data_IF_628199164149
#
_entry.id   IF_628199164149
#
_cell.length_a   1.000
_cell.length_b   1.000
_cell.length_c   1.000
_cell.angle_alpha   90.00
_cell.angle_beta   90.00
_cell.angle_gamma   90.00
#
_symmetry.space_group_name_H-M   'P 1'
#
loop_
_entity.id
_entity.type
_entity.pdbx_description
1 polymer ?
#
# COMPACT_ATOMS: atom_id res chain seq x y z
N UNK A 1 -15.90 4.95 52.12
CA UNK A 1 -14.39 4.70 51.83
C UNK A 1 -14.22 3.02 51.72
N UNK A 2 -13.43 2.57 50.35
CA UNK A 2 -13.46 1.26 50.11
C UNK A 2 -12.81 0.34 50.91
N UNK A 3 -13.58 -0.25 51.38
CA UNK A 3 -12.64 -1.95 52.51
C UNK A 3 -11.61 -1.81 52.53
N UNK A 4 -10.86 -2.50 51.41
CA UNK A 4 -9.81 -2.61 50.35
C UNK A 4 -8.53 -1.77 50.71
N UNK A 5 -8.69 -0.46 50.93
CA UNK A 5 -7.70 0.79 51.57
C UNK A 5 -8.05 0.86 52.78
N UNK A 6 -8.93 0.32 53.99
CA UNK A 6 -8.72 0.83 55.46
C UNK A 6 -8.40 -0.36 55.91
N UNK A 7 -7.63 -0.16 57.32
CA UNK A 7 -7.35 -1.24 58.27
C UNK A 7 -8.16 -0.70 59.54
N UNK A 8 -9.41 -1.94 59.35
CA UNK A 8 -10.12 -1.95 60.79
C UNK A 8 -9.53 -1.83 61.78
N UNK A 9 -8.53 -2.92 62.42
CA UNK A 9 -7.67 -2.98 63.51
C UNK A 9 -6.66 -1.34 63.92
N UNK A 10 -5.72 -1.25 62.52
CA UNK A 10 -5.47 0.28 63.07
C UNK A 10 -5.79 1.16 62.97
N UNK A 11 -7.08 1.54 62.36
CA UNK A 11 -8.57 2.86 62.36
C UNK A 11 -7.84 3.63 61.67
N UNK A 12 -6.82 3.22 60.48
CA UNK A 12 -5.80 4.10 59.60
C UNK A 12 -6.14 3.47 58.00
N UNK A 13 -5.90 4.59 57.35
CA UNK A 13 -5.80 4.08 55.76
C UNK A 13 -4.19 3.69 55.46
N UNK A 14 -4.39 2.52 54.51
CA UNK A 14 -3.38 2.02 54.45
C UNK A 14 -2.54 2.45 53.43
N UNK A 15 -1.01 2.16 53.74
CA UNK A 15 -0.17 3.00 52.61
C UNK A 15 -0.56 2.71 51.39
N UNK A 16 -1.36 1.69 50.54
CA UNK A 16 -1.40 1.86 49.18
C UNK A 16 -2.49 2.47 48.70
N UNK A 17 -3.60 2.95 49.16
CA UNK A 17 -4.61 4.57 49.44
C UNK A 17 -3.46 5.04 48.46
N UNK A 18 -2.12 6.07 49.46
CA UNK A 18 -1.51 6.51 48.69
C UNK A 18 -1.22 6.49 47.51
N UNK A 19 -0.67 5.50 46.73
CA UNK A 19 -0.46 5.12 45.62
C UNK A 19 -0.91 4.70 44.86
N UNK A 20 -2.35 4.40 45.25
CA UNK A 20 -3.33 4.39 44.59
C UNK A 20 -4.51 5.87 44.14
N UNK A 21 -4.13 6.55 44.47
CA UNK A 21 -4.51 8.16 44.32
C UNK A 21 -3.14 8.62 43.40
N UNK A 22 -1.92 8.63 43.85
CA UNK A 22 -0.68 8.90 42.73
C UNK A 22 -1.05 8.39 41.82
N UNK A 23 -1.21 6.89 41.73
CA UNK A 23 -1.53 6.30 40.38
C UNK A 23 -2.61 7.17 39.55
N UNK A 24 -3.76 7.88 40.03
CA UNK A 24 -4.77 8.41 39.28
C UNK A 24 -4.17 9.69 39.12
N UNK A 25 -3.67 10.65 39.59
CA UNK A 25 -3.00 11.97 39.18
C UNK A 25 -2.17 11.34 38.07
N UNK A 26 -1.56 10.70 38.10
CA UNK A 26 -0.17 10.24 37.06
C UNK A 26 -1.38 10.13 35.47
N UNK A 27 -2.13 8.69 35.87
CA UNK A 27 -3.56 8.55 34.74
C UNK A 27 -3.93 9.97 34.31
N UNK A 28 -4.48 10.58 35.22
CA UNK A 28 -5.25 12.02 34.92
C UNK A 28 -4.33 12.98 33.63
N UNK A 29 -3.29 12.73 34.60
CA UNK A 29 -1.83 14.34 33.99
C UNK A 29 -1.28 13.56 32.52
N UNK A 30 -1.72 12.03 32.30
CA UNK A 30 -1.28 11.44 30.88
C UNK A 30 -2.53 11.59 29.80
N UNK A 31 -3.69 11.46 30.72
CA UNK A 31 -4.91 11.82 29.54
C UNK A 31 -5.18 13.65 29.39
N UNK A 32 -5.32 14.20 30.35
CA UNK A 32 -5.16 15.34 30.29
C UNK A 32 -3.71 15.75 28.92
N UNK A 33 -2.80 15.28 28.93
CA UNK A 33 -1.85 15.80 28.03
C UNK A 33 -1.96 14.96 26.74
N UNK A 34 -2.45 13.69 26.52
CA UNK A 34 -3.28 13.27 25.63
C UNK A 34 -4.45 14.15 25.22
N UNK A 35 -5.39 14.47 26.11
CA UNK A 35 -6.18 15.33 25.40
C UNK A 35 -6.18 17.08 24.65
N UNK A 36 -4.78 17.24 25.28
CA UNK A 36 -4.36 18.73 24.96
C UNK A 36 -3.83 18.14 23.12
N UNK A 37 -3.23 16.87 22.93
CA UNK A 37 -3.24 16.97 21.44
C UNK A 37 -3.79 16.41 20.74
N UNK A 38 -5.35 16.33 21.01
CA UNK A 38 -6.54 16.60 20.50
C UNK A 38 -6.64 17.09 19.37
N UNK A 39 -6.61 17.50 17.83
CA UNK A 39 -6.86 18.30 17.01
C UNK A 39 -8.37 19.33 16.91
N UNK A 40 -8.02 20.18 17.07
CA UNK A 40 -9.40 21.37 17.35
C UNK A 40 -10.42 20.69 16.18
N UNK A 41 -10.09 20.35 15.21
CA UNK A 41 -11.26 20.12 14.23
C UNK A 41 -10.76 18.85 13.49
N UNK A 42 -11.54 18.28 12.57
CA UNK A 42 -11.46 17.27 11.88
C UNK A 42 -10.13 17.42 10.73
N UNK A 43 -10.17 18.03 9.83
CA UNK A 43 -9.52 19.06 9.13
C UNK A 43 -7.80 18.98 9.26
N UNK A 44 -7.67 18.93 10.93
CA UNK A 44 -6.79 19.24 11.69
C UNK A 44 -5.46 18.18 11.94
N UNK A 45 -6.09 16.72 11.69
CA UNK A 45 -5.00 15.33 11.75
C UNK A 45 -4.47 15.82 10.77
N UNK A 46 -3.09 15.29 10.97
CA UNK A 46 -1.83 15.14 10.33
C UNK A 46 -1.97 14.16 9.43
N UNK A 47 -1.78 13.90 8.44
CA UNK A 47 -1.94 12.31 7.76
C UNK A 47 -0.04 11.62 7.85
N UNK A 48 0.43 11.48 8.91
CA UNK A 48 2.10 10.81 8.59
C UNK A 48 1.67 9.84 9.18
N UNK A 49 2.87 8.89 8.68
CA UNK A 49 3.49 7.70 9.46
C UNK A 49 3.28 8.33 10.66
N UNK A 50 3.66 7.19 11.39
CA UNK A 50 4.08 6.99 13.17
C UNK A 50 5.87 7.44 12.78
N UNK A 51 6.75 8.04 13.81
CA UNK A 51 7.74 8.30 13.95
C UNK A 51 8.57 7.26 13.65
N UNK A 52 8.44 6.33 15.09
CA UNK A 52 8.53 4.88 14.58
C UNK A 52 8.54 3.53 13.80
N UNK A 53 7.74 4.46 12.47
CA UNK A 53 7.58 2.93 11.58
C UNK A 53 8.41 3.09 10.42
N UNK A 54 9.36 2.07 10.12
CA UNK A 54 10.00 1.55 9.36
C UNK A 54 9.34 1.22 7.80
N UNK A 55 9.75 2.45 7.28
CA UNK A 55 9.11 1.95 5.78
C UNK A 55 10.52 1.17 4.85
N UNK A 56 9.72 -0.13 4.50
CA UNK A 56 10.30 -1.62 3.95
C UNK A 56 11.33 -0.96 2.40
N UNK A 57 12.74 -1.11 2.17
CA UNK A 57 12.88 -0.75 0.94
C UNK A 57 12.19 -0.53 -0.57
N UNK A 58 11.93 0.47 -1.05
CA UNK A 58 11.22 0.51 -2.78
C UNK A 58 9.71 1.23 -2.16
N UNK A 59 9.40 1.16 -0.89
CA UNK A 59 7.60 1.46 -0.58
C UNK A 59 7.95 2.91 -0.50
N UNK A 60 6.74 3.59 -1.15
CA UNK A 60 6.54 4.94 -0.71
C UNK A 60 4.73 5.17 -0.81
N UNK A 61 4.71 5.77 0.89
CA UNK A 61 3.45 6.11 1.43
C UNK A 61 2.70 7.11 0.26
N UNK A 62 1.54 6.80 -0.37
CA UNK A 62 0.72 7.76 -0.98
C UNK A 62 -0.52 8.02 -0.66
N UNK A 63 -0.77 9.39 -0.26
CA UNK A 63 -2.23 9.71 -0.09
C UNK A 63 -3.12 10.06 -1.21
N UNK A 64 -2.43 10.28 -2.04
CA UNK A 64 -3.39 10.71 -3.18
C UNK A 64 -4.26 9.47 -3.71
N UNK A 65 -5.29 9.99 -4.12
CA UNK A 65 -6.38 9.27 -4.54
C UNK A 65 -7.27 8.52 -3.50
N UNK A 66 -7.28 8.55 -2.46
CA UNK A 66 -7.52 8.36 -1.03
C UNK A 66 -8.48 9.61 -0.47
N UNK A 67 -8.43 10.87 -0.44
CA UNK A 67 -8.80 11.97 -0.14
C UNK A 67 -10.38 11.55 0.58
N UNK A 68 -11.26 11.02 0.30
CA UNK A 68 -12.47 10.58 1.15
C UNK A 68 -11.91 9.46 1.80
N UNK A 69 -11.45 8.70 1.75
CA UNK A 69 -11.19 7.62 3.24
C UNK A 69 -10.47 8.61 3.90
N UNK A 70 -9.51 9.23 3.62
CA UNK A 70 -8.62 10.30 4.84
C UNK A 70 -9.81 11.32 5.16
N UNK A 71 -10.82 11.50 4.77
CA UNK A 71 -11.54 12.60 5.57
C UNK A 71 -12.73 12.30 6.32
N UNK A 72 -13.50 10.55 6.03
CA UNK A 72 -13.96 10.01 6.47
C UNK A 72 -13.33 9.54 8.14
N UNK A 73 -11.51 9.35 7.93
CA UNK A 73 -10.77 8.94 9.00
C UNK A 73 -10.77 9.99 9.93
N UNK A 74 -10.74 11.45 9.52
CA UNK A 74 -10.18 12.04 10.14
C UNK A 74 -11.98 12.45 11.18
N UNK A 75 -12.86 12.42 10.33
CA UNK A 75 -14.18 12.68 10.69
C UNK A 75 -14.56 11.77 11.83
N UNK A 76 -13.96 10.76 12.16
CA UNK A 76 -14.21 9.59 12.48
C UNK A 76 -13.51 9.56 14.35
N UNK A 77 -12.16 10.07 13.77
CA UNK A 77 -10.96 10.10 14.93
C UNK A 77 -11.64 11.58 15.72
N UNK A 78 -11.57 12.23 15.09
CA UNK A 78 -12.48 13.66 15.97
C UNK A 78 -13.61 13.68 16.74
N UNK A 79 -14.64 13.09 15.98
CA UNK A 79 -15.80 12.38 16.71
C UNK A 79 -15.48 11.19 17.99
N UNK A 80 -14.59 10.22 18.19
CA UNK A 80 -14.36 9.41 18.59
C UNK A 80 -12.46 10.13 20.15
N UNK A 81 -12.66 11.71 19.37
CA UNK A 81 -11.82 12.19 20.32
C UNK A 81 -10.51 11.52 20.36
N UNK A 82 -9.96 10.76 19.06
CA UNK A 82 -8.85 10.15 19.74
C UNK A 82 -7.61 11.47 19.48
N UNK A 83 -6.23 11.33 19.83
CA UNK A 83 -4.99 12.06 19.97
C UNK A 83 -4.65 11.65 18.54
N UNK A 84 -3.51 12.74 18.34
CA UNK A 84 -3.03 12.79 16.70
C UNK A 84 -2.27 11.76 16.83
N UNK A 85 -1.91 11.11 17.88
CA UNK A 85 -0.94 10.21 17.44
C UNK A 85 -1.58 8.90 17.98
N UNK A 86 -2.59 8.37 18.17
CA UNK A 86 -3.57 7.49 17.89
C UNK A 86 -3.95 7.16 16.50
N UNK A 87 -4.58 8.49 15.88
CA UNK A 87 -4.48 8.75 14.50
C UNK A 87 -3.06 8.38 13.58
N UNK A 88 -2.04 8.63 13.95
CA UNK A 88 -0.78 8.39 13.12
C UNK A 88 -0.66 6.61 13.23
N UNK A 89 -0.96 6.24 13.96
CA UNK A 89 -0.67 4.83 14.78
C UNK A 89 -1.94 4.23 13.79
N UNK A 90 -3.22 4.20 13.54
CA UNK A 90 -3.76 4.13 12.16
C UNK A 90 -3.46 4.21 11.42
N UNK A 91 -3.19 4.97 10.95
CA UNK A 91 -2.36 5.68 9.72
C UNK A 91 -0.90 4.34 9.54
N UNK A 92 -0.43 4.27 10.02
CA UNK A 92 0.50 3.49 10.21
C UNK A 92 0.46 1.71 9.69
N UNK A 93 -1.05 1.58 10.74
CA UNK A 93 -1.46 0.09 10.64
C UNK A 93 -2.09 -0.04 9.06
N UNK A 94 -2.50 0.91 8.58
CA UNK A 94 -3.07 1.15 7.34
C UNK A 94 -1.86 0.54 6.13
N UNK A 95 -0.60 1.49 6.45
CA UNK A 95 0.19 1.37 5.85
C UNK A 95 1.50 -0.25 5.38
N UNK A 96 1.24 -0.56 6.94
CA UNK A 96 1.57 -1.81 6.98
C UNK A 96 1.28 -3.07 6.58
N UNK A 97 -0.38 -2.31 6.62
CA UNK A 97 -1.42 -3.73 5.83
C UNK A 97 -0.96 -3.66 4.49
N UNK A 98 -0.87 -2.60 3.83
CA UNK A 98 -0.72 -2.61 2.57
C UNK A 98 0.51 -2.90 1.84
N UNK A 99 1.81 -2.64 2.67
CA UNK A 99 3.08 -3.79 2.52
C UNK A 99 2.81 -4.50 2.37
N UNK A 100 2.15 -5.52 3.61
CA UNK A 100 2.27 -6.96 3.22
C UNK A 100 1.17 -7.32 2.01
N UNK A 101 0.53 -6.52 1.66
CA UNK A 101 -0.32 -6.80 0.23
C UNK A 101 0.78 -7.20 -1.17
N UNK A 102 1.39 -5.82 -1.16
CA UNK A 102 2.13 -5.68 -1.87
C UNK A 102 3.29 -7.03 -2.09
N UNK A 103 3.83 -7.44 -1.17
CA UNK A 103 4.55 -8.32 -0.83
C UNK A 103 4.33 -9.60 -1.13
N UNK A 104 2.84 -9.89 -0.98
CA UNK A 104 2.35 -11.08 -1.18
C UNK A 104 1.70 -11.21 -2.27
N UNK A 105 1.27 -9.59 -2.93
CA UNK A 105 1.60 -9.93 -4.38
C UNK A 105 2.77 -10.08 -5.66
N UNK A 106 3.92 -9.42 -5.15
CA UNK A 106 4.93 -9.76 -5.90
C UNK A 106 5.27 -11.33 -5.44
N UNK A 107 5.46 -11.92 -4.42
CA UNK A 107 5.71 -13.30 -4.03
C UNK A 107 4.93 -13.95 -4.90
N UNK A 108 3.79 -14.09 -5.14
CA UNK A 108 2.52 -14.65 -6.08
C UNK A 108 3.16 -14.57 -7.85
N UNK A 109 3.71 -12.58 -8.25
CA UNK A 109 3.64 -12.84 -9.27
C UNK A 109 5.22 -13.28 -10.09
N UNK A 110 6.31 -13.66 -8.71
CA UNK A 110 7.43 -14.28 -8.71
C UNK A 110 7.54 -15.12 -9.03
N UNK A 111 6.84 -16.32 -8.08
CA UNK A 111 6.19 -17.30 -8.44
C UNK A 111 5.74 -17.78 -9.88
N UNK A 112 4.75 -16.77 -9.90
CA UNK A 112 4.28 -17.25 -11.77
C UNK A 112 5.08 -17.18 -12.77
N UNK A 113 5.64 -16.23 -13.33
CA UNK A 113 7.05 -15.60 -13.52
C UNK A 113 8.11 -17.41 -13.91
N UNK A 114 8.06 -17.50 -12.34
CA UNK A 114 9.06 -18.81 -12.01
C UNK A 114 8.28 -19.82 -12.70
N UNK A 115 7.19 -20.64 -12.57
CA UNK A 115 5.79 -21.23 -13.00
C UNK A 115 5.91 -21.00 -15.10
N UNK A 116 6.45 -19.95 -15.37
CA UNK A 116 6.77 -20.06 -16.96
C UNK A 116 7.97 -20.93 -17.48
N UNK A 117 8.88 -20.85 -16.77
CA UNK A 117 9.91 -22.43 -16.81
C UNK A 117 11.22 -21.12 -17.36
N UNK A 118 12.15 -22.18 -17.95
CA UNK A 118 13.30 -21.11 -18.30
C UNK A 118 13.36 -20.23 -19.86
N UNK A 119 12.10 -20.57 -20.19
CA UNK A 119 11.94 -19.95 -21.41
C UNK A 119 11.03 -19.06 -21.34
N UNK A 120 10.97 -18.42 -19.91
CA UNK A 120 9.76 -17.60 -19.43
C UNK A 120 10.15 -16.40 -20.10
N UNK A 121 11.33 -15.52 -19.95
CA UNK A 121 11.75 -14.29 -20.53
C UNK A 121 11.50 -14.35 -22.09
N UNK A 122 12.32 -15.06 -22.91
CA UNK A 122 11.82 -15.24 -24.33
C UNK A 122 10.24 -15.09 -24.81
N UNK A 123 9.36 -16.05 -24.18
CA UNK A 123 7.74 -16.13 -24.36
C UNK A 123 7.53 -14.61 -24.17
N UNK A 124 7.63 -13.78 -22.95
CA UNK A 124 7.45 -12.25 -22.62
C UNK A 124 8.03 -11.49 -23.29
N UNK A 125 8.87 -11.76 -24.21
CA UNK A 125 9.85 -10.75 -25.34
C UNK A 125 9.26 -10.75 -26.89
N UNK A 126 8.79 -11.97 -26.95
CA UNK A 126 7.83 -12.32 -28.10
C UNK A 126 6.86 -11.93 -27.98
N UNK A 127 5.99 -12.17 -27.19
CA UNK A 127 4.81 -11.22 -26.82
C UNK A 127 4.72 -9.71 -26.86
N UNK A 128 5.88 -9.49 -26.41
CA UNK A 128 5.20 -7.98 -26.43
C UNK A 128 5.95 -7.28 -27.52
N UNK A 129 7.22 -8.09 -28.54
CA UNK A 129 7.42 -7.76 -29.86
C UNK A 129 6.30 -7.59 -30.76
N UNK A 130 5.19 -9.06 -30.94
CA UNK A 130 4.31 -9.20 -31.46
C UNK A 130 3.02 -8.26 -30.97
N UNK A 131 2.80 -7.65 -29.73
CA UNK A 131 2.01 -6.46 -29.32
C UNK A 131 2.22 -5.11 -30.15
N UNK A 132 3.68 -4.67 -30.05
CA UNK A 132 4.09 -3.63 -30.80
C UNK A 132 4.11 -3.90 -32.05
N UNK A 133 4.11 -4.88 -32.60
CA UNK A 133 4.09 -4.83 -34.31
C UNK A 133 2.66 -4.43 -34.44
N UNK A 134 1.57 -4.70 -33.41
CA UNK A 134 -0.28 -4.23 -33.92
C UNK A 134 -0.56 -3.45 -33.70
N UNK A 135 -0.06 -2.81 -32.18
CA UNK A 135 -0.63 -2.08 -31.58
C UNK A 135 0.09 -0.51 -31.21
N UNK A 136 -0.44 0.29 -30.76
CA UNK A 136 0.22 1.95 -30.20
C UNK A 136 0.65 1.26 -29.13
N UNK A 137 1.82 2.08 -28.57
CA UNK A 137 2.90 1.90 -27.38
C UNK A 137 2.23 1.70 -26.05
N UNK A 138 0.77 2.56 -25.88
CA UNK A 138 -0.14 2.95 -25.18
C UNK A 138 -0.93 1.12 -25.26
N UNK A 139 -1.67 0.96 -26.01
CA UNK A 139 -2.42 0.01 -26.05
C UNK A 139 -1.43 -1.76 -26.22
N UNK A 140 0.21 -1.68 -26.42
CA UNK A 140 0.68 -2.52 -26.19
C UNK A 140 1.19 -2.96 -24.54
N UNK A 141 1.48 -1.83 -23.99
CA UNK A 141 1.42 -1.40 -22.40
C UNK A 141 0.27 -1.81 -21.13
N UNK A 142 -0.47 -1.54 -22.09
CA UNK A 142 -1.68 -1.80 -21.25
C UNK A 142 -2.11 -3.54 -21.36
N UNK A 143 -1.99 -4.18 -22.67
CA UNK A 143 -2.08 -5.49 -22.64
C UNK A 143 -0.71 -6.19 -22.12
N UNK A 144 0.45 -5.90 -22.02
CA UNK A 144 1.62 -6.44 -21.39
C UNK A 144 1.55 -6.59 -19.59
N UNK A 145 0.24 -5.68 -18.89
CA UNK A 145 -0.28 -5.52 -17.72
C UNK A 145 -0.77 -7.24 -17.79
N UNK A 146 -1.30 -7.78 -18.51
CA UNK A 146 -2.08 -8.98 -18.22
C UNK A 146 -0.30 -10.25 -18.35
N UNK A 147 1.00 -9.78 -18.54
CA UNK A 147 1.91 -11.28 -18.67
C UNK A 147 2.36 -10.87 -16.90
N UNK A 148 1.66 -10.98 -15.68
CA UNK A 148 2.26 -11.03 -14.42
C UNK A 148 1.55 -12.53 -14.21
N UNK A 149 1.08 -13.32 -14.53
CA UNK A 149 0.93 -14.61 -14.54
C UNK A 149 1.14 -15.59 -15.53
N UNK A 150 0.92 -16.48 -15.29
CA UNK A 150 1.51 -17.76 -16.54
C UNK A 150 0.25 -17.47 -17.21
N UNK A 151 -1.23 -18.29 -16.71
CA UNK A 151 -1.92 -17.85 -17.79
C UNK A 151 -2.69 -16.79 -18.32
N UNK A 152 -1.83 -15.54 -18.21
CA UNK A 152 -2.06 -13.98 -19.09
C UNK A 152 -1.08 -14.38 -19.94
N UNK A 153 0.21 -14.69 -19.69
CA UNK A 153 1.09 -15.07 -20.72
C UNK A 153 0.20 -15.83 -21.99
N UNK A 154 0.06 -17.43 -21.30
CA UNK A 154 -0.45 -18.57 -22.41
C UNK A 154 -1.49 -17.96 -23.19
N UNK A 155 -2.70 -17.03 -22.38
CA UNK A 155 -3.63 -16.35 -23.05
C UNK A 155 -3.85 -15.16 -24.30
N UNK A 156 -2.36 -14.32 -24.05
CA UNK A 156 -1.90 -13.54 -25.43
C UNK A 156 -1.31 -14.37 -26.13
N UNK A 157 -0.32 -15.34 -25.97
CA UNK A 157 0.13 -16.32 -27.05
C UNK A 157 -0.77 -17.01 -27.81
N UNK A 158 -1.55 -17.12 -27.68
CA UNK A 158 -3.17 -18.11 -27.92
C UNK A 158 -3.78 -17.00 -28.62
N UNK A 159 -4.27 -15.65 -28.54
CA UNK A 159 -4.69 -14.50 -29.10
C UNK A 159 -3.50 -14.06 -30.29
N UNK A 160 -2.18 -13.99 -30.07
CA UNK A 160 -1.09 -13.54 -31.22
C UNK A 160 -1.14 -14.62 -32.24
N UNK A 161 -1.00 -16.20 -32.18
CA UNK A 161 -1.13 -16.59 -32.53
C UNK A 161 -2.53 -17.51 -33.23
N UNK A 162 -3.56 -17.24 -32.78
CA UNK A 162 -5.02 -16.84 -33.62
C UNK A 162 -5.18 -15.45 -34.53
N UNK A 163 -4.38 -14.64 -34.41
CA UNK A 163 -4.33 -12.89 -34.83
C UNK A 163 -3.64 -13.09 -36.54
N UNK A 164 -2.30 -14.37 -36.39
CA UNK A 164 -1.95 -14.43 -37.53
C UNK A 164 -2.34 -14.61 -38.68
N UNK A 165 -3.79 -15.55 -38.79
CA UNK A 165 -4.57 -15.95 -39.67
C UNK A 165 -5.56 -14.50 -40.08
N UNK A 166 -5.16 -13.40 -39.76
CA UNK A 166 -6.13 -12.70 -40.44
C UNK A 166 -4.82 -11.35 -41.16
N UNK A 167 -5.44 -11.00 -42.35
CA UNK A 167 -4.41 -10.55 -43.54
C UNK A 167 -3.65 -8.96 -42.95
N UNK A 168 -2.44 -8.92 -42.33
CA UNK A 168 -2.59 -6.92 -41.91
C UNK A 168 -2.27 -6.44 -42.59
N UNK A 169 -3.37 -5.56 -42.39
CA UNK A 169 -2.67 -3.94 -43.02
C UNK A 169 -1.47 -3.36 -42.49
N UNK A 170 -1.05 -2.82 -43.27
CA UNK A 170 0.73 -2.30 -42.80
C UNK A 170 1.14 -1.84 -41.84
N UNK A 171 1.76 -1.96 -40.95
CA UNK A 171 2.40 -0.97 -39.80
C UNK A 171 4.03 -0.45 -40.05
N UNK A 172 4.00 0.90 -39.68
CA UNK A 172 5.15 2.00 -39.94
C UNK A 172 6.42 1.47 -39.41
N UNK A 173 7.30 1.52 -39.52
CA UNK A 173 8.73 0.74 -39.31
C UNK A 173 9.15 1.64 -38.18
N UNK A 174 9.13 3.04 -37.74
CA UNK A 174 9.82 4.16 -37.63
C UNK A 174 10.36 3.88 -36.25
N UNK A 175 9.71 3.46 -35.25
CA UNK A 175 10.03 3.67 -33.47
C UNK A 175 10.75 2.48 -32.92
N UNK A 176 12.15 2.80 -33.10
CA UNK A 176 13.34 1.77 -32.12
C UNK A 176 13.56 2.71 -30.85
N UNK A 177 13.73 1.80 -29.85
CA UNK A 177 14.91 1.56 -29.13
C UNK A 177 15.01 1.51 -27.28
N UNK A 178 14.55 2.49 -27.14
CA UNK A 178 15.23 3.03 -25.72
C UNK A 178 14.31 2.04 -24.57
N UNK A 179 13.29 1.12 -24.56
CA UNK A 179 12.51 1.02 -23.48
C UNK A 179 13.53 -0.70 -23.08
N UNK A 180 14.11 -1.25 -23.61
CA UNK A 180 14.68 -2.94 -23.36
C UNK A 180 15.42 -2.99 -21.74
N UNK A 181 16.62 -2.11 -21.99
CA UNK A 181 17.33 -2.14 -21.15
C UNK A 181 16.94 -1.61 -19.39
N UNK A 182 15.71 -0.79 -19.33
CA UNK A 182 15.10 0.07 -18.62
C UNK A 182 13.93 -0.85 -18.04
N UNK A 183 13.59 -1.86 -18.98
CA UNK A 183 12.00 -2.56 -18.50
C UNK A 183 12.65 -4.34 -17.82
N UNK A 184 13.92 -4.30 -18.12
CA UNK A 184 14.66 -5.90 -17.96
C UNK A 184 15.63 -5.31 -16.45
N UNK A 185 15.58 -4.17 -15.79
CA UNK A 185 16.39 -3.98 -14.78
C UNK A 185 15.05 -3.43 -13.45
N UNK A 186 14.06 -3.63 -13.70
CA UNK A 186 12.97 -3.30 -13.07
C UNK A 186 12.44 -4.25 -12.72
N UNK A 187 12.13 -4.72 -11.21
CA UNK A 187 11.13 -5.43 -11.29
C UNK A 187 9.46 -5.66 -11.52
N UNK A 188 9.05 -6.30 -11.93
CA UNK A 188 7.25 -6.96 -12.47
C UNK A 188 6.92 -6.15 -11.30
N UNK A 189 6.51 -5.75 -10.38
CA UNK A 189 6.46 -4.96 -9.35
C UNK A 189 6.40 -3.66 -10.11
N UNK A 190 7.45 -3.06 -10.05
CA UNK A 190 7.88 -1.85 -10.46
C UNK A 190 6.98 -1.52 -12.25
N UNK A 191 6.80 -2.27 -12.77
CA UNK A 191 5.98 -1.95 -13.98
C UNK A 191 4.48 -2.15 -13.56
N UNK A 192 4.00 -2.73 -13.16
CA UNK A 192 2.63 -2.17 -12.36
C UNK A 192 2.52 -1.43 -11.70
N UNK A 193 2.92 -0.95 -10.55
CA UNK A 193 3.23 0.37 -10.04
C UNK A 193 3.04 1.53 -10.53
N UNK A 194 4.22 1.26 -11.51
CA UNK A 194 4.34 2.64 -12.64
C UNK A 194 2.91 2.63 -13.90
N UNK A 195 2.38 1.35 -13.85
CA UNK A 195 0.77 1.35 -14.75
C UNK A 195 -0.23 2.48 -14.18
N UNK A 196 -0.46 1.22 -12.83
CA UNK A 196 -1.38 1.99 -11.85
C UNK A 196 -1.17 3.77 -11.86
N UNK A 197 0.15 4.00 -11.42
CA UNK A 197 0.59 5.68 -11.39
C UNK A 197 0.20 6.27 -12.20
N UNK A 198 0.18 6.06 -13.46
CA UNK A 198 0.25 6.69 -15.02
C UNK A 198 -1.15 6.39 -15.38
N UNK A 199 -2.39 5.91 -15.27
CA UNK A 199 -3.87 5.49 -15.36
C UNK A 199 -4.43 6.52 -13.74
N UNK A 200 -3.88 6.46 -13.10
CA UNK A 200 -4.19 7.44 -12.07
C UNK A 200 -4.01 8.76 -12.35
N UNK A 201 -2.63 9.19 -12.91
CA UNK A 201 -2.55 10.71 -13.24
C UNK A 201 -3.64 11.63 -14.53
N UNK A 202 -4.16 10.31 -15.13
CA UNK A 202 -4.48 10.62 -16.54
C UNK A 202 -6.29 10.46 -16.32
N UNK A 203 -7.09 10.39 -15.06
CA UNK A 203 -8.01 10.34 -14.96
C UNK A 203 -8.17 11.81 -13.69
#
# INVERSE_FOLDING_TARGET
MPEQYWDAKAGTLKPEYGEHVQGLERFRTEIESLAGTIPEAADKYDVKLPADFEMPEGYQFSVEGREGLIEAARAAAHKARLPQSAFEAMVGAVAAAEIKQLEADRARIDAEIKALGEKGPERLRSIETALKARLTAGQAESLMALTVSKDGVEALEKLLSSASRVPAETADPARKGAALDQIMKESPVTRLTRIFERQRKAS
#
